data_IF_836541780021
#
_entry.id   IF_836541780021
#
_cell.length_a   1.000
_cell.length_b   1.000
_cell.length_c   1.000
_cell.angle_alpha   90.00
_cell.angle_beta   90.00
_cell.angle_gamma   90.00
#
_symmetry.space_group_name_H-M   'P 1'
#
loop_
_entity.id
_entity.type
_entity.pdbx_description
1 polymer ?
#
# COMPACT_ATOMS: atom_id res chain seq x y z
N UNK A 1 -9.27 24.82 -3.97
CA UNK A 1 -8.64 23.67 -4.51
C UNK A 1 -8.74 23.25 -3.71
N UNK A 2 -8.94 21.75 -3.86
CA UNK A 2 -8.52 20.68 -2.93
C UNK A 2 -6.86 19.80 -3.91
N UNK A 3 -6.59 19.72 -2.78
CA UNK A 3 -4.77 19.32 -3.14
C UNK A 3 -5.01 18.24 -3.76
N UNK A 4 -4.53 17.37 -4.41
CA UNK A 4 -4.86 16.02 -5.42
C UNK A 4 -3.46 15.17 -5.54
N UNK A 5 -3.50 14.73 -4.33
CA UNK A 5 -2.86 13.74 -4.16
C UNK A 5 -2.85 11.75 -4.95
N UNK A 6 -2.21 11.68 -6.06
CA UNK A 6 -2.26 10.20 -6.57
C UNK A 6 -0.90 9.76 -5.37
N UNK A 7 -1.46 8.16 -5.38
CA UNK A 7 -0.95 6.98 -4.74
C UNK A 7 -0.50 6.33 -5.85
N UNK A 8 0.85 5.64 -6.39
CA UNK A 8 0.45 4.80 -6.92
C UNK A 8 0.96 3.17 -6.84
N UNK A 9 0.42 2.93 -6.51
CA UNK A 9 0.73 1.10 -5.99
C UNK A 9 -0.60 1.25 -4.87
N UNK A 10 -1.69 0.16 -4.59
CA UNK A 10 -2.56 -0.26 -3.34
C UNK A 10 -1.73 -1.01 -2.90
N UNK A 11 -0.35 -1.51 -2.42
CA UNK A 11 0.19 -2.03 -1.56
C UNK A 11 -0.04 -1.73 0.04
N UNK A 12 1.33 -2.06 0.81
CA UNK A 12 1.18 -1.92 1.87
C UNK A 12 1.62 -1.00 2.29
N UNK A 13 2.61 -0.22 1.69
CA UNK A 13 3.74 1.26 1.38
C UNK A 13 2.47 2.55 1.17
N UNK A 14 2.20 1.98 -0.02
CA UNK A 14 0.55 2.97 -0.56
C UNK A 14 -0.54 3.20 0.53
N UNK A 15 -1.21 2.20 0.77
CA UNK A 15 -2.45 2.19 1.51
C UNK A 15 -1.72 2.64 2.88
N UNK A 16 -0.69 2.34 3.44
CA UNK A 16 -0.21 2.97 4.86
C UNK A 16 0.13 4.98 4.80
N UNK A 17 0.95 5.00 3.00
CA UNK A 17 0.96 6.26 3.09
C UNK A 17 0.15 7.05 3.04
N UNK A 18 -1.10 6.70 2.16
CA UNK A 18 -1.92 7.58 1.86
C UNK A 18 -3.85 7.29 3.27
N UNK A 19 -3.10 6.27 4.23
CA UNK A 19 -3.51 6.56 5.53
C UNK A 19 -2.49 7.60 6.28
N UNK A 20 -1.35 8.03 6.85
CA UNK A 20 -0.67 8.88 7.21
C UNK A 20 -1.11 10.00 6.83
N UNK A 21 -1.13 10.08 5.22
CA UNK A 21 -1.32 11.32 5.01
C UNK A 21 -2.73 12.34 5.20
N UNK A 22 -3.92 11.63 5.41
CA UNK A 22 -5.17 11.41 5.87
C UNK A 22 -4.99 11.96 7.51
N UNK A 23 -4.12 11.45 8.06
CA UNK A 23 -4.59 11.52 9.48
C UNK A 23 -3.53 12.76 9.72
N UNK A 24 -2.26 12.95 9.18
CA UNK A 24 -1.86 14.92 8.93
C UNK A 24 -2.14 15.79 8.56
N UNK A 25 -3.07 15.30 7.36
CA UNK A 25 -3.52 16.91 6.89
C UNK A 25 -4.87 16.46 6.97
N UNK A 26 -5.31 15.84 8.07
CA UNK A 26 -7.26 16.30 8.10
C UNK A 26 -7.82 17.58 8.30
N UNK A 27 -6.76 18.57 8.75
CA UNK A 27 -7.68 20.04 8.56
C UNK A 27 -7.36 20.05 6.79
N UNK A 28 -7.04 20.42 6.35
CA UNK A 28 -6.83 20.97 5.49
C UNK A 28 -7.48 19.46 3.61
N UNK A 29 -7.51 20.90 2.66
CA UNK A 29 -8.74 20.07 1.81
C UNK A 29 -7.20 19.28 0.49
N UNK A 30 -7.29 18.15 0.90
CA UNK A 30 -6.50 17.07 0.45
C UNK A 30 -7.36 15.95 -0.25
N UNK A 31 -7.27 15.83 -1.45
CA UNK A 31 -7.88 14.36 -2.22
C UNK A 31 -6.77 13.47 -2.55
N UNK A 32 -7.49 12.33 -2.04
CA UNK A 32 -6.16 11.45 -2.06
C UNK A 32 -6.77 10.45 -3.05
N UNK A 33 -5.97 10.27 -4.22
CA UNK A 33 -6.52 9.14 -5.20
C UNK A 33 -5.28 8.15 -5.16
N UNK A 34 -5.17 6.79 -5.72
CA UNK A 34 -4.75 5.41 -5.14
C UNK A 34 -5.22 4.41 -6.82
N UNK A 35 -3.93 4.58 -7.44
CA UNK A 35 -4.19 3.68 -8.68
C UNK A 35 -2.98 2.84 -8.48
N UNK A 36 -3.61 1.35 -8.92
CA UNK A 36 -2.73 0.03 -9.13
C UNK A 36 -3.57 -0.55 -10.44
N UNK A 37 -2.46 -0.97 -10.85
CA UNK A 37 -2.21 -1.92 -12.33
C UNK A 37 -3.07 -2.81 -12.03
N UNK A 38 -3.07 -3.86 -10.71
CA UNK A 38 -3.91 -5.29 -10.25
C UNK A 38 -5.23 -5.19 -10.46
N UNK A 39 -5.90 -6.23 -10.74
CA UNK A 39 -7.61 -6.20 -9.88
C UNK A 39 -8.06 -5.93 -8.85
N UNK A 40 -6.92 -6.42 -8.34
CA UNK A 40 -7.12 -6.11 -6.52
C UNK A 40 -5.89 -5.32 -5.55
N UNK A 41 -5.97 -5.21 -4.31
CA UNK A 41 -5.10 -4.37 -3.35
C UNK A 41 -4.49 -5.27 -3.05
N UNK A 42 -3.48 -5.32 -2.13
CA UNK A 42 -2.61 -5.86 -1.31
C UNK A 42 -1.07 -5.89 -2.29
N UNK A 43 -0.96 -5.99 -3.46
CA UNK A 43 0.74 -6.16 -4.22
C UNK A 43 1.52 -7.31 -3.61
N UNK A 44 2.34 -7.35 -3.23
CA UNK A 44 3.02 -8.96 -2.61
C UNK A 44 1.95 -9.39 -1.05
N UNK A 45 1.22 -8.72 -0.39
CA UNK A 45 0.69 -9.24 0.90
C UNK A 45 -0.97 -9.11 0.04
N UNK A 46 -0.96 -9.61 -1.52
CA UNK A 46 -2.26 -10.26 -1.87
C UNK A 46 -2.88 -11.59 -1.36
N UNK A 47 -4.16 -11.53 -0.78
CA UNK A 47 -4.65 -13.00 -0.55
C UNK A 47 -5.50 -13.07 -1.82
N UNK A 48 -5.38 -15.15 -2.29
CA UNK A 48 -5.98 -15.52 -3.03
C UNK A 48 -7.50 -15.76 -2.35
N UNK A 49 -9.03 -14.88 -2.92
CA UNK A 49 -10.23 -15.64 -2.68
C UNK A 49 -11.01 -16.83 -3.71
N UNK A 50 -11.05 -17.67 -3.61
CA UNK A 50 -11.93 -18.74 -4.68
C UNK A 50 -13.53 -17.78 -4.54
N UNK A 51 -13.69 -18.10 -5.74
CA UNK A 51 -15.29 -17.44 -6.16
C UNK A 51 -16.21 -18.78 -5.44
N UNK A 52 -15.69 -19.57 -5.16
CA UNK A 52 -16.74 -20.64 -3.93
C UNK A 52 -16.24 -20.56 -3.02
N UNK A 53 -17.55 -20.19 -1.89
CA UNK A 53 -17.57 -19.86 -0.46
C UNK A 53 -17.45 -21.52 0.51
N UNK A 54 -17.19 -22.41 -0.41
CA UNK A 54 -16.75 -23.84 0.19
C UNK A 54 -14.95 -23.77 0.10
N UNK A 55 -14.21 -23.06 -0.80
CA UNK A 55 -12.96 -22.99 -0.72
C UNK A 55 -11.91 -22.19 0.02
N UNK A 56 -11.31 -22.64 0.67
CA UNK A 56 -10.19 -21.51 1.46
C UNK A 56 -9.26 -20.65 0.94
N UNK A 57 -9.65 -19.33 1.34
CA UNK A 57 -8.20 -18.25 0.81
C UNK A 57 -6.88 -18.75 1.33
N UNK A 58 -5.98 -18.06 0.05
CA UNK A 58 -4.40 -18.34 0.14
C UNK A 58 -3.71 -16.89 0.57
N UNK A 59 -2.80 -16.93 1.10
CA UNK A 59 -1.64 -15.72 1.32
C UNK A 59 -0.83 -16.52 -0.14
N UNK A 60 -0.48 -15.68 -0.87
CA UNK A 60 0.10 -15.97 -2.40
C UNK A 60 1.21 -15.24 -2.28
N UNK A 61 1.48 -14.34 -0.95
CA UNK A 61 2.61 -13.58 -0.79
C UNK A 61 3.50 -13.22 0.66
N UNK A 62 3.53 -12.53 1.14
CA UNK A 62 3.81 -12.47 3.17
C UNK A 62 2.82 -13.40 3.21
N UNK A 63 3.39 -14.16 4.17
CA UNK A 63 2.82 -15.06 4.72
C UNK A 63 2.66 -15.02 6.66
N UNK A 64 3.34 -13.97 6.97
CA UNK A 64 3.52 -14.06 8.38
C UNK A 64 4.14 -12.30 8.58
N UNK A 65 3.98 -11.45 9.78
CA UNK A 65 4.94 -10.65 10.11
C UNK A 65 5.69 -10.79 11.47
N UNK A 66 6.83 -10.86 11.13
CA UNK A 66 7.85 -10.92 12.49
C UNK A 66 8.58 -8.71 12.19
N UNK A 67 8.08 -9.07 14.36
CA UNK A 67 8.25 -7.76 14.78
C UNK A 67 9.37 -7.94 15.50
N UNK A 68 10.84 -7.64 15.43
CA UNK A 68 11.31 -7.46 16.18
C UNK A 68 11.57 -6.56 17.68
N UNK A 69 11.75 -6.72 19.00
CA UNK A 69 11.90 -5.91 20.08
C UNK A 69 11.96 -4.37 19.58
N UNK A 70 12.70 -3.89 18.71
CA UNK A 70 12.88 -3.06 18.34
C UNK A 70 11.78 -2.45 17.77
N UNK A 71 11.30 -3.51 16.69
CA UNK A 71 10.55 -2.57 16.04
C UNK A 71 8.90 -2.48 16.48
N UNK A 72 8.29 -3.70 17.59
CA UNK A 72 7.75 -3.83 18.56
C UNK A 72 7.70 -2.50 18.95
N UNK A 73 8.47 -2.23 19.45
CA UNK A 73 8.20 -0.92 20.39
C UNK A 73 8.09 1.04 19.23
N UNK A 74 8.81 1.10 18.43
CA UNK A 74 9.23 1.95 17.50
C UNK A 74 7.41 2.25 16.98
N UNK A 75 7.41 1.07 16.42
CA UNK A 75 5.72 1.42 15.68
C UNK A 75 4.76 0.53 16.39
N UNK A 76 4.99 0.74 17.73
CA UNK A 76 3.80 0.21 19.08
C UNK A 76 2.30 0.38 18.40
N UNK A 77 2.35 1.88 18.30
CA UNK A 77 0.74 2.19 17.51
C UNK A 77 0.07 1.29 16.35
N UNK A 78 0.65 1.58 15.45
CA UNK A 78 0.48 0.26 14.63
C UNK A 78 0.27 -1.03 15.12
N UNK A 79 0.81 -1.92 15.44
CA UNK A 79 0.33 -3.24 16.16
C UNK A 79 -0.63 -3.32 17.28
N UNK A 80 -0.39 -2.51 18.00
CA UNK A 80 -1.72 -2.15 18.84
C UNK A 80 -3.13 -1.97 18.38
N UNK A 81 -3.45 -1.03 17.03
CA UNK A 81 -3.97 -1.10 16.39
C UNK A 81 -4.50 -2.36 15.53
N UNK A 82 -3.91 -2.88 14.92
CA UNK A 82 -3.71 -3.85 13.70
C UNK A 82 -4.33 -4.97 15.13
N UNK A 83 -3.55 -5.46 16.00
CA UNK A 83 -4.37 -6.34 16.72
C UNK A 83 -5.99 -5.83 17.57
N UNK A 84 -5.84 -4.69 18.17
CA UNK A 84 -7.41 -4.43 18.85
C UNK A 84 -8.47 -4.92 17.57
N UNK A 85 -8.46 -3.94 16.31
CA UNK A 85 -8.68 -4.81 15.14
C UNK A 85 -9.16 -6.12 14.79
N UNK A 86 -8.30 -7.10 15.03
CA UNK A 86 -8.24 -8.27 14.92
C UNK A 86 -7.90 -8.85 13.58
N UNK A 87 -7.18 -7.51 13.11
CA UNK A 87 -6.53 -7.86 11.91
C UNK A 87 -5.05 -8.37 11.60
N UNK A 88 -4.61 -8.48 13.01
CA UNK A 88 -3.58 -9.16 12.98
C UNK A 88 -3.54 -10.21 14.42
N UNK A 89 -3.41 -11.28 14.75
CA UNK A 89 -2.81 -12.33 16.19
C UNK A 89 -1.89 -12.53 15.46
N UNK A 90 -1.38 -12.69 16.99
CA UNK A 90 -0.52 -13.56 17.20
C UNK A 90 -0.49 -15.01 16.66
N UNK A 91 1.25 -15.37 15.47
CA UNK A 91 1.42 -16.84 15.05
C UNK A 91 1.12 -17.42 16.06
N UNK A 92 0.22 -18.66 16.15
CA UNK A 92 -0.01 -19.62 17.32
C UNK A 92 0.30 -21.30 16.49
N UNK A 93 1.26 -21.26 15.77
CA UNK A 93 1.30 -22.75 14.84
C UNK A 93 2.76 -22.81 14.93
N UNK A 94 2.52 -23.82 15.08
CA UNK A 94 4.87 -24.45 14.57
C UNK A 94 4.96 -24.13 13.05
N UNK A 95 5.94 -23.60 12.41
CA UNK A 95 6.31 -23.09 11.60
C UNK A 95 8.02 -23.85 11.65
N UNK A 96 8.27 -25.29 10.58
CA UNK A 96 9.60 -25.93 10.68
C UNK A 96 10.36 -25.19 10.23
N UNK A 97 11.60 -25.23 10.60
CA UNK A 97 12.74 -24.27 10.23
C UNK A 97 12.70 -22.54 10.72
N UNK A 98 11.16 -22.21 11.47
CA UNK A 98 11.22 -21.04 11.90
C UNK A 98 12.66 -20.43 12.90
N UNK A 99 13.12 -19.41 12.65
CA UNK A 99 14.41 -19.37 13.48
C UNK A 99 13.74 -17.85 14.12
N UNK A 100 12.96 -18.30 15.27
CA UNK A 100 12.74 -17.16 16.63
C UNK A 100 13.99 -16.14 17.05
N UNK A 101 13.99 -14.95 16.52
CA UNK A 101 15.09 -14.02 17.46
C UNK A 101 14.54 -13.63 18.79
N UNK A 102 15.24 -13.91 19.93
CA UNK A 102 14.77 -13.33 21.07
C UNK A 102 14.13 -12.27 21.27
N UNK A 103 13.22 -11.77 21.59
CA UNK A 103 12.29 -11.38 22.07
C UNK A 103 11.30 -10.45 20.65
N UNK A 104 11.72 -11.50 19.56
CA UNK A 104 10.72 -11.18 18.39
C UNK A 104 9.61 -11.88 18.80
N UNK A 105 8.36 -11.00 18.01
CA UNK A 105 6.81 -12.25 17.95
C UNK A 105 6.49 -11.59 16.09
N UNK A 106 5.78 -12.88 16.04
CA UNK A 106 5.61 -13.34 14.81
C UNK A 106 4.07 -12.99 14.59
N UNK A 107 2.81 -12.50 13.78
CA UNK A 107 1.76 -12.19 13.84
C UNK A 107 1.14 -13.05 12.38
N UNK A 108 0.34 -12.99 12.30
CA UNK A 108 -0.74 -13.46 11.11
C UNK A 108 -2.31 -12.89 10.76
N UNK A 109 -2.52 -12.58 9.60
CA UNK A 109 -3.40 -12.08 9.25
C UNK A 109 -5.00 -13.16 9.01
N UNK A 110 -5.86 -13.38 10.09
CA UNK A 110 -6.65 -14.47 10.30
C UNK A 110 -7.68 -14.13 9.08
N UNK A 111 -7.99 -12.80 8.46
CA UNK A 111 -8.43 -12.67 7.16
C UNK A 111 -8.08 -12.40 5.74
N UNK A 112 -6.65 -13.33 6.23
CA UNK A 112 -5.45 -12.93 4.89
C UNK A 112 -5.28 -11.86 5.40
N UNK A 113 -3.71 -12.19 4.34
CA UNK A 113 -2.80 -10.80 4.62
C UNK A 113 -2.91 -9.30 3.69
N UNK A 114 -4.10 -9.48 2.85
CA UNK A 114 -4.61 -8.41 2.41
C UNK A 114 -5.32 -7.55 2.68
N UNK A 115 -5.86 -7.90 4.42
CA UNK A 115 -6.78 -6.95 5.27
C UNK A 115 -6.13 -6.23 5.93
N UNK A 116 -4.31 -6.27 6.19
CA UNK A 116 -3.62 -5.21 6.47
C UNK A 116 -3.73 -4.29 5.46
N UNK A 117 -3.53 -4.42 4.22
CA UNK A 117 -3.79 -2.92 3.15
C UNK A 117 -5.57 -2.59 3.16
N UNK A 118 -6.40 -3.70 3.48
CA UNK A 118 -7.21 -3.07 3.36
C UNK A 118 -8.08 -1.89 4.35
N UNK A 119 -7.43 -2.58 5.48
CA UNK A 119 -7.94 -1.67 6.66
C UNK A 119 -6.87 -0.24 6.69
N UNK A 120 -5.68 -0.18 6.43
CA UNK A 120 -5.39 1.46 5.77
C UNK A 120 -5.91 2.19 4.74
N UNK A 121 -6.39 1.67 3.89
CA UNK A 121 -7.37 2.11 2.46
C UNK A 121 -8.20 2.36 2.73
N UNK A 122 -9.10 1.84 4.09
CA UNK A 122 -10.55 2.35 4.74
C UNK A 122 -9.89 3.07 5.65
N UNK A 123 -9.12 3.36 6.70
CA UNK A 123 -8.02 4.67 7.34
C UNK A 123 -8.10 6.08 6.51
N UNK A 124 -7.79 5.97 5.45
CA UNK A 124 -7.36 7.01 4.21
C UNK A 124 -8.48 8.36 4.05
N UNK A 125 -9.51 7.87 4.31
CA UNK A 125 -10.76 8.30 4.19
C UNK A 125 -11.84 7.75 2.99
N UNK A 126 -11.67 6.32 2.45
CA UNK A 126 -12.00 5.85 1.73
C UNK A 126 -11.21 6.60 0.62
N UNK A 127 -10.24 6.29 -0.06
CA UNK A 127 -9.65 7.32 -0.87
C UNK A 127 -10.14 6.84 -2.83
N UNK A 128 -10.57 7.58 -3.35
CA UNK A 128 -10.99 6.95 -5.18
C UNK A 128 -10.24 5.83 -5.68
N UNK A 129 -10.29 4.39 -5.31
CA UNK A 129 -9.17 3.59 -5.59
C UNK A 129 -9.74 2.88 -6.90
N UNK A 130 -8.60 2.95 -7.92
CA UNK A 130 -8.57 2.52 -9.25
C UNK A 130 -7.67 1.99 -9.61
N UNK A 131 -8.25 0.61 -9.62
CA UNK A 131 -7.88 -0.80 -10.28
C UNK A 131 -7.52 -0.81 -11.66
N UNK A 132 -7.05 -1.41 -12.20
CA UNK A 132 -6.43 -1.70 -13.52
C UNK A 132 -6.07 -0.56 -14.21
N UNK A 133 -5.45 0.36 -13.14
CA UNK A 133 -4.97 1.98 -13.83
C UNK A 133 -3.38 1.68 -13.41
N UNK A 134 -2.59 1.17 -14.63
CA UNK A 134 -1.17 0.84 -14.70
C UNK A 134 -0.99 2.43 -15.40
N UNK A 135 -0.18 3.19 -14.76
CA UNK A 135 1.12 4.21 -14.94
C UNK A 135 1.69 4.17 -15.22
N UNK A 136 1.80 4.17 -16.92
CA UNK A 136 3.02 4.69 -18.35
C UNK A 136 3.92 5.36 -18.15
N UNK A 137 3.64 6.75 -17.59
CA UNK A 137 4.54 8.02 -17.49
C UNK A 137 4.21 8.84 -16.97
N UNK A 138 4.81 10.16 -16.63
CA UNK A 138 4.78 11.09 -15.39
C UNK A 138 5.57 12.51 -16.02
N UNK A 139 4.31 13.35 -16.79
CA UNK A 139 5.31 14.58 -17.47
C UNK A 139 4.75 15.61 -16.53
N UNK A 140 5.70 16.57 -16.29
CA UNK A 140 5.83 18.17 -15.40
C UNK A 140 5.18 18.49 -15.68
N UNK A 141 4.31 19.64 -15.55
CA UNK A 141 3.33 20.68 -16.14
C UNK A 141 3.56 21.44 -15.06
N UNK A 142 4.05 22.66 -15.06
CA UNK A 142 4.70 23.64 -14.30
C UNK A 142 4.53 23.20 -13.07
N UNK A 143 3.47 23.44 -11.55
CA UNK A 143 3.58 22.70 -9.92
C UNK A 143 3.34 21.76 -10.35
N UNK A 144 2.49 20.88 -11.32
CA UNK A 144 1.90 19.76 -11.30
C UNK A 144 2.56 18.19 -12.04
N UNK A 145 1.80 17.64 -12.06
CA UNK A 145 2.24 16.63 -12.76
C UNK A 145 1.00 16.07 -13.71
N UNK A 146 1.16 16.22 -14.82
CA UNK A 146 0.46 14.97 -16.07
C UNK A 146 0.38 13.38 -15.80
N UNK A 147 -0.52 12.43 -14.99
CA UNK A 147 0.01 11.45 -15.26
C UNK A 147 -0.54 10.36 -16.03
N UNK A 148 0.34 10.11 -17.51
CA UNK A 148 -0.62 8.44 -17.90
C UNK A 148 -0.54 7.76 -17.58
N UNK A 149 -1.76 7.05 -17.77
CA UNK A 149 -2.17 5.86 -17.84
C UNK A 149 -1.61 4.84 -19.36
N UNK A 150 -1.33 3.75 -19.18
CA UNK A 150 -1.05 2.42 -20.32
C UNK A 150 -2.30 2.36 -21.41
N UNK A 151 -3.84 2.88 -20.83
CA UNK A 151 -4.98 2.55 -21.59
C UNK A 151 -5.23 4.02 -22.40
N UNK A 152 -4.01 5.11 -22.30
CA UNK A 152 -4.41 5.68 -22.90
C UNK A 152 -4.74 7.39 -22.81
N UNK A 153 -5.04 7.45 -21.59
CA UNK A 153 -5.61 8.94 -20.83
C UNK A 153 -4.78 9.43 -19.67
N UNK A 154 -4.81 10.44 -19.65
CA UNK A 154 -3.88 11.40 -18.77
C UNK A 154 -5.03 12.03 -17.21
N UNK A 155 -4.30 12.23 -16.33
CA UNK A 155 -4.95 12.95 -15.46
C UNK A 155 -3.96 13.59 -14.84
N UNK A 156 -4.42 14.76 -14.09
CA UNK A 156 -3.64 15.87 -13.65
C UNK A 156 -3.11 16.07 -11.83
N UNK A 157 -2.49 16.06 -10.86
CA UNK A 157 -2.56 16.08 -9.51
C UNK A 157 -0.81 16.61 -9.29
N UNK A 158 -1.36 17.52 -8.13
CA UNK A 158 -0.28 18.08 -7.40
C UNK A 158 0.69 17.58 -6.70
N UNK A 159 0.62 16.61 -6.33
CA UNK A 159 1.77 15.63 -5.76
C UNK A 159 1.29 14.02 -6.48
N UNK A 160 2.74 13.09 -6.61
CA UNK A 160 2.58 11.72 -6.85
C UNK A 160 3.12 10.95 -6.00
N UNK A 161 3.08 10.29 -5.18
CA UNK A 161 3.81 9.17 -4.43
C UNK A 161 3.88 8.08 -4.93
N UNK A 162 5.22 7.06 -5.36
CA UNK A 162 5.51 6.33 -6.08
C UNK A 162 5.75 4.63 -5.32
N UNK A 163 4.86 4.11 -5.22
CA UNK A 163 5.33 3.04 -3.91
C UNK A 163 5.44 1.72 -4.52
N UNK A 164 5.57 2.18 -6.05
CA UNK A 164 5.87 0.32 -6.83
C UNK A 164 7.59 0.24 -6.90
N UNK A 165 7.61 -0.84 -7.16
CA UNK A 165 8.97 -1.63 -7.27
C UNK A 165 10.42 -0.46 -7.70
N UNK A 166 11.31 -0.80 -7.77
CA UNK A 166 11.88 0.17 -8.28
C UNK A 166 12.01 -0.10 -9.75
N UNK A 167 12.02 -1.20 -10.38
CA UNK A 167 12.77 -1.75 -11.69
C UNK A 167 10.95 -1.33 -12.52
N UNK A 168 9.92 -0.80 -11.64
CA UNK A 168 8.68 -0.55 -12.63
C UNK A 168 9.08 1.02 -12.56
N UNK A 169 9.58 1.66 -11.62
CA UNK A 169 9.60 2.96 -11.86
C UNK A 169 10.48 3.57 -12.44
N UNK A 170 11.78 2.53 -12.93
CA UNK A 170 12.55 2.82 -14.06
C UNK A 170 12.35 2.70 -15.40
N UNK A 171 11.14 1.81 -15.44
CA UNK A 171 9.80 1.91 -16.83
C UNK A 171 9.04 2.78 -16.92
N UNK A 172 8.57 3.55 -16.55
CA UNK A 172 7.76 5.07 -16.56
C UNK A 172 8.18 5.83 -17.59
N UNK A 173 7.59 6.71 -18.56
CA UNK A 173 7.88 7.46 -19.33
C UNK A 173 8.27 9.11 -18.75
N UNK A 174 8.31 9.72 -19.42
CA UNK A 174 8.79 11.25 -18.94
C UNK A 174 10.05 11.84 -17.99
N UNK A 175 9.44 12.86 -17.54
CA UNK A 175 10.52 13.58 -17.15
C UNK A 175 11.20 13.35 -15.41
N UNK A 176 10.49 12.05 -15.11
CA UNK A 176 11.35 11.73 -13.82
C UNK A 176 12.54 11.62 -13.41
N UNK A 177 13.35 11.40 -14.51
CA UNK A 177 14.51 11.33 -14.94
C UNK A 177 16.00 12.75 -15.67
N UNK A 178 15.04 13.47 -15.81
CA UNK A 178 15.35 14.77 -15.80
C UNK A 178 16.18 16.05 -15.26
N UNK A 179 16.20 15.77 -14.01
CA UNK A 179 16.64 15.89 -13.04
C UNK A 179 18.01 16.43 -13.44
N UNK A 180 18.75 17.44 -13.91
CA UNK A 180 20.28 17.92 -13.93
C UNK A 180 20.55 18.03 -12.28
N UNK A 181 21.73 17.29 -12.12
CA UNK A 181 22.39 17.95 -10.81
C UNK A 181 22.58 19.57 -10.55
N UNK A 182 21.98 19.97 -9.32
CA UNK A 182 22.54 20.78 -8.49
C UNK A 182 23.25 21.08 -7.67
#
# INVERSE_FOLDING_TARGET
MACRVLVVGAGLTGSLSACLLRRELKDKNVHIVVWDKARGVGGRMSTFRPPDPSCHSADLGAQYISATREYARSHHSFYTELLEEGILRPLDCAVEGLRHKDGSTDYVAPLGMSSVVKHFLRHSGEPDLFLEHQVSGLYRRGSSWEVHRKQGDSQNFDSVLLTIPVPQILQLEGDLGDGEPT
#
